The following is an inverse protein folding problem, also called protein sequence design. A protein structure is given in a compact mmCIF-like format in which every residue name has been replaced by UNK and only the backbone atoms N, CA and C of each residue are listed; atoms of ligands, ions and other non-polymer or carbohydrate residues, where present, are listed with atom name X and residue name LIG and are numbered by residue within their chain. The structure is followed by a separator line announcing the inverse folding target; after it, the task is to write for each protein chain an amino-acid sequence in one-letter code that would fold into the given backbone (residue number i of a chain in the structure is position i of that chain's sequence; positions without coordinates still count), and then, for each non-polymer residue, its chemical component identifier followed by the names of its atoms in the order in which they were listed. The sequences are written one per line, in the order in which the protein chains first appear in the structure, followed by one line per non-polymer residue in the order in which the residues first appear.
data_IF_712616778310
#
_entry.id   IF_712616778310
#
_cell.length_a   1.000
_cell.length_b   1.000
_cell.length_c   1.000
_cell.angle_alpha   90.00
_cell.angle_beta   90.00
_cell.angle_gamma   90.00
#
_symmetry.space_group_name_H-M   'P 1'
#
loop_
_entity.id
_entity.type
_entity.pdbx_description
1 polymer ?
#
# COMPACT_ATOMS: atom_id res chain seq x y z
N UNK A 1 27.79 -40.11 -1.30
CA UNK A 1 26.39 -39.88 -0.29
C UNK A 1 25.95 -38.55 -1.11
N UNK A 2 24.98 -38.42 -2.17
CA UNK A 2 24.53 -37.38 -2.32
C UNK A 2 23.68 -36.85 -1.87
N UNK A 3 23.97 -35.32 -1.27
CA UNK A 3 22.73 -34.34 -0.86
C UNK A 3 21.87 -33.93 -1.81
N UNK A 4 20.51 -34.59 -1.95
CA UNK A 4 19.36 -33.82 -3.09
C UNK A 4 18.91 -32.52 -2.22
N UNK A 5 19.06 -31.60 -2.81
CA UNK A 5 18.57 -30.52 -2.43
C UNK A 5 17.51 -30.48 -3.27
N UNK A 6 16.49 -30.49 -2.42
CA UNK A 6 15.23 -30.09 -3.06
C UNK A 6 14.65 -28.75 -3.23
N UNK A 7 15.18 -28.33 -4.40
CA UNK A 7 14.87 -26.93 -4.66
C UNK A 7 13.50 -26.99 -5.18
N UNK A 8 12.33 -26.48 -4.03
CA UNK A 8 10.81 -26.40 -4.29
C UNK A 8 10.69 -24.99 -5.23
N UNK A 9 10.22 -25.81 -6.42
CA UNK A 9 9.59 -24.83 -7.26
C UNK A 9 9.02 -23.88 -7.12
N UNK A 10 9.79 -22.50 -7.15
CA UNK A 10 8.89 -20.85 -7.13
C UNK A 10 8.53 -20.85 -8.89
N UNK A 11 7.24 -21.63 -8.66
CA UNK A 11 6.51 -21.44 -9.48
C UNK A 11 6.60 -19.67 -9.85
N UNK A 12 6.78 -18.95 -10.88
CA UNK A 12 7.02 -17.68 -11.35
C UNK A 12 5.98 -17.02 -11.06
N UNK A 13 5.43 -16.44 -10.20
CA UNK A 13 3.89 -15.87 -10.04
C UNK A 13 4.17 -14.78 -10.61
N UNK A 14 3.50 -14.91 -11.94
CA UNK A 14 3.28 -13.57 -12.93
C UNK A 14 2.26 -12.88 -12.41
N UNK A 15 2.27 -12.04 -12.24
CA UNK A 15 1.47 -10.48 -11.81
C UNK A 15 0.55 -10.50 -13.28
N UNK A 16 -0.21 -10.69 -13.24
CA UNK A 16 -1.65 -10.53 -14.51
C UNK A 16 -2.55 -9.64 -14.50
N UNK A 17 -1.90 -8.41 -13.90
CA UNK A 17 -2.95 -7.34 -13.37
C UNK A 17 -2.78 -6.55 -14.82
N UNK A 18 -3.83 -5.85 -15.05
CA UNK A 18 -4.19 -5.27 -16.35
C UNK A 18 -4.50 -4.05 -16.66
N UNK A 19 -3.83 -3.21 -17.40
CA UNK A 19 -4.80 -1.87 -17.60
C UNK A 19 -6.34 -1.36 -17.86
N UNK A 20 -6.69 -2.39 -18.32
CA UNK A 20 -8.27 -2.66 -18.53
C UNK A 20 -9.50 -2.95 -17.53
N UNK A 21 -8.63 -2.83 -16.15
CA UNK A 21 -9.69 -3.22 -14.70
C UNK A 21 -10.31 -2.24 -14.61
N UNK A 22 -11.67 -3.05 -14.55
CA UNK A 22 -13.02 -1.56 -14.16
C UNK A 22 -12.84 -1.26 -12.83
N UNK A 23 -12.62 0.11 -12.43
CA UNK A 23 -12.59 0.71 -11.40
C UNK A 23 -14.17 1.39 -11.12
N UNK A 24 -14.43 0.96 -9.72
CA UNK A 24 -15.94 0.86 -9.16
C UNK A 24 -15.65 1.64 -7.96
N UNK A 25 -17.04 1.94 -7.90
CA UNK A 25 -17.43 3.25 -6.80
C UNK A 25 -16.28 2.31 -5.30
N UNK A 26 -16.51 1.11 -5.07
CA UNK A 26 -15.34 0.78 -3.87
C UNK A 26 -14.37 1.17 -3.63
N UNK A 27 -13.41 1.10 -4.80
CA UNK A 27 -12.12 1.75 -4.72
C UNK A 27 -11.57 3.11 -3.99
N UNK A 28 -12.91 3.93 -4.63
CA UNK A 28 -13.23 5.05 -3.46
C UNK A 28 -13.02 5.45 -2.10
N UNK A 29 -13.89 4.54 -1.90
CA UNK A 29 -14.81 4.25 -0.12
C UNK A 29 -13.51 3.65 -0.05
N UNK A 30 -12.89 2.60 -0.12
CA UNK A 30 -11.34 2.00 0.65
C UNK A 30 -10.24 3.14 0.69
N UNK A 31 -10.05 4.37 -0.66
CA UNK A 31 -9.14 5.76 0.04
C UNK A 31 -9.71 6.62 1.04
N UNK A 32 -11.82 6.89 1.11
CA UNK A 32 -11.90 7.59 2.17
C UNK A 32 -11.96 6.48 3.67
N UNK A 33 -12.23 5.31 3.79
CA UNK A 33 -11.96 4.52 4.94
C UNK A 33 -10.13 4.34 5.48
N UNK A 34 -9.30 4.33 5.14
CA UNK A 34 -8.10 5.14 4.85
C UNK A 34 -7.68 6.19 5.58
N UNK A 35 -8.10 7.27 4.60
CA UNK A 35 -7.86 8.77 5.11
C UNK A 35 -8.44 9.29 6.76
N UNK A 36 -9.69 8.11 6.91
CA UNK A 36 -10.39 8.26 8.04
C UNK A 36 -9.55 7.26 8.97
N UNK A 37 -8.90 6.89 9.11
CA UNK A 37 -7.92 6.41 9.87
C UNK A 37 -6.77 7.84 10.78
N UNK A 38 -6.53 8.50 10.24
CA UNK A 38 -6.14 9.99 10.51
C UNK A 38 -7.17 10.21 11.01
N UNK A 39 -5.87 11.25 12.46
CA UNK A 39 -7.13 12.18 13.17
C UNK A 39 -6.99 13.17 12.76
N UNK A 40 -7.79 14.11 13.01
CA UNK A 40 -7.92 15.81 12.06
C UNK A 40 -6.95 16.43 12.32
N UNK A 41 -6.10 16.47 13.63
CA UNK A 41 -4.91 17.13 13.37
C UNK A 41 -3.95 16.79 12.59
N UNK A 42 -3.53 15.15 12.46
CA UNK A 42 -2.75 14.77 11.64
C UNK A 42 -3.30 15.20 9.68
N UNK A 43 -4.50 15.19 9.65
CA UNK A 43 -4.90 15.72 8.02
C UNK A 43 -4.80 16.85 8.07
N UNK A 44 -4.95 17.72 8.90
CA UNK A 44 -4.88 19.22 9.25
C UNK A 44 -3.08 19.53 8.65
N UNK A 45 -2.36 18.81 9.32
CA UNK A 45 -0.63 18.78 9.11
C UNK A 45 -0.53 18.02 7.88
N UNK A 46 -0.95 17.77 7.18
CA UNK A 46 -0.81 16.34 5.76
C UNK A 46 -0.14 17.81 4.60
N UNK A 47 0.96 17.39 4.48
CA UNK A 47 2.01 18.73 3.30
C UNK A 47 1.96 17.86 1.78
N UNK A 48 2.38 16.61 2.43
CA UNK A 48 3.10 16.12 1.10
C UNK A 48 2.84 13.82 1.06
N UNK A 49 2.10 13.94 0.35
CA UNK A 49 1.40 12.23 0.10
C UNK A 49 2.27 11.49 -0.99
N UNK A 50 2.82 10.58 -0.91
CA UNK A 50 3.23 9.49 -2.05
C UNK A 50 2.10 8.48 -1.84
N UNK A 51 1.67 8.32 -3.19
CA UNK A 51 0.45 7.28 -3.18
C UNK A 51 0.83 6.27 -4.57
N UNK A 52 1.54 4.94 -4.09
CA UNK A 52 1.51 3.82 -4.79
C UNK A 52 0.87 2.80 -4.85
N UNK A 53 1.14 2.48 -6.74
CA UNK A 53 -0.46 2.08 -6.77
C UNK A 53 -1.71 2.69 -6.84
N UNK A 54 -1.44 3.82 -7.11
CA UNK A 54 -2.83 4.74 -6.99
C UNK A 54 -3.98 4.53 -8.34
N UNK A 55 -3.68 4.08 -9.46
CA UNK A 55 -4.47 3.44 -10.07
C UNK A 55 -4.86 5.10 -11.16
N UNK A 56 -6.27 5.49 -10.73
CA UNK A 56 -7.00 6.31 -11.42
C UNK A 56 -6.94 7.58 -10.14
N UNK A 57 -6.05 7.42 -9.49
CA UNK A 57 -6.18 8.19 -8.19
C UNK A 57 -7.01 9.19 -7.50
N UNK A 58 -7.97 8.25 -6.73
CA UNK A 58 -8.98 8.07 -6.33
C UNK A 58 -8.67 8.53 -4.99
N UNK A 59 -7.47 8.48 -4.18
CA UNK A 59 -7.04 8.98 -2.94
C UNK A 59 -7.20 10.19 -3.21
N UNK A 60 -6.46 10.99 -4.62
CA UNK A 60 -6.54 12.10 -4.57
C UNK A 60 -7.80 12.88 -4.70
N UNK A 61 -8.73 12.00 -5.48
CA UNK A 61 -9.68 12.70 -5.12
C UNK A 61 -10.81 12.83 -3.82
N UNK A 62 -10.63 12.18 -2.85
CA UNK A 62 -10.69 11.91 -1.44
C UNK A 62 -10.15 12.96 -0.90
N UNK A 63 -9.23 13.39 -0.86
CA UNK A 63 -8.25 14.99 -0.15
C UNK A 63 -9.06 15.87 -0.63
N UNK A 64 -9.07 16.05 -1.86
CA UNK A 64 -9.91 17.25 -2.42
C UNK A 64 -11.40 17.19 -1.72
N UNK A 65 -12.15 16.33 -1.49
CA UNK A 65 -13.18 16.13 -1.46
C UNK A 65 -13.34 16.87 0.33
N UNK A 66 -12.02 16.27 0.72
CA UNK A 66 -12.29 16.14 2.41
C UNK A 66 -11.40 17.75 2.41
N UNK A 67 -11.99 18.91 1.60
CA UNK A 67 -10.88 20.03 1.72
C UNK A 67 -9.33 20.51 1.67
N UNK A 68 -8.43 19.34 1.61
CA UNK A 68 -6.79 19.13 1.90
C UNK A 68 -6.61 19.52 0.38
N UNK A 69 -5.06 20.11 0.34
CA UNK A 69 -4.83 19.98 -1.01
C UNK A 69 -2.91 20.00 -0.28
N UNK A 70 -2.66 18.82 -0.33
CA UNK A 70 -1.16 18.59 -0.03
C UNK A 70 -0.83 18.00 -1.30
N UNK A 71 0.79 18.31 -1.38
CA UNK A 71 1.78 17.84 -2.81
C UNK A 71 1.34 16.57 -2.63
N UNK A 72 0.36 16.36 -4.07
CA UNK A 72 0.20 14.70 -4.46
C UNK A 72 1.35 14.42 -5.00
N UNK A 73 1.97 13.05 -5.23
CA UNK A 73 2.18 12.13 -6.13
C UNK A 73 2.07 10.94 -6.47
N UNK A 74 1.61 10.44 -7.33
CA UNK A 74 0.65 9.30 -7.63
C UNK A 74 2.06 7.64 -8.86
N UNK A 75 1.95 7.21 -8.58
CA UNK A 75 3.23 6.18 -8.77
C UNK A 75 1.96 4.61 -9.19
N UNK A 76 2.40 4.50 -10.34
CA UNK A 76 1.63 3.36 -10.90
C UNK A 76 2.14 2.49 -12.07
N UNK A 77 2.16 1.34 -12.21
CA UNK A 77 2.39 0.68 -13.21
C UNK A 77 2.04 1.17 -14.55
N UNK A 78 0.68 1.90 -14.60
CA UNK A 78 0.12 1.98 -16.03
C UNK A 78 -0.44 3.93 -15.66
N UNK A 79 -0.39 4.50 -16.62
CA UNK A 79 -0.49 5.74 -17.39
C UNK A 79 -2.13 6.29 -17.37
N UNK A 80 -2.44 5.63 -15.87
CA UNK A 80 -4.23 6.10 -16.10
C UNK A 80 -3.99 7.78 -16.00
N UNK A 81 -3.24 8.47 -15.33
CA UNK A 81 -3.27 10.50 -15.05
C UNK A 81 -2.38 10.56 -15.79
N UNK A 82 -2.21 11.98 -16.50
CA UNK A 82 -1.01 12.71 -17.23
C UNK A 82 0.12 12.48 -16.13
N UNK A 83 -0.16 12.77 -14.63
CA UNK A 83 1.03 12.91 -13.85
C UNK A 83 1.23 11.65 -13.03
N UNK A 84 1.04 10.67 -13.41
CA UNK A 84 1.59 9.16 -12.66
C UNK A 84 2.62 8.92 -13.41
N UNK A 85 3.66 8.74 -11.90
CA UNK A 85 5.09 8.52 -12.16
C UNK A 85 4.97 6.84 -12.26
N UNK A 86 5.42 6.07 -13.52
CA UNK A 86 5.34 4.83 -14.08
C UNK A 86 6.49 4.43 -13.49
N UNK A 87 6.17 3.27 -12.97
CA UNK A 87 7.14 2.70 -12.11
C UNK A 87 6.67 1.01 -12.07
N UNK A 88 7.52 0.01 -12.16
CA UNK A 88 7.17 -1.36 -12.25
C UNK A 88 7.71 -2.00 -11.20
N UNK A 89 7.37 -2.28 -9.85
CA UNK A 89 7.88 -1.97 -8.94
C UNK A 89 8.28 -4.12 -8.63
N UNK A 90 7.82 -4.72 -9.50
CA UNK A 90 7.80 -6.12 -9.69
C UNK A 90 9.08 -6.03 -10.66
N UNK A 91 9.60 -5.46 -11.17
CA UNK A 91 11.02 -5.24 -11.79
C UNK A 91 11.91 -4.87 -10.59
N UNK A 92 11.57 -4.15 -9.70
CA UNK A 92 12.32 -3.91 -8.74
C UNK A 92 12.36 -2.38 -8.66
N UNK A 93 12.32 -1.95 -9.62
CA UNK A 93 12.15 -0.23 -10.07
C UNK A 93 11.38 0.46 -8.51
N UNK A 94 12.15 1.49 -8.60
CA UNK A 94 11.34 2.54 -7.21
C UNK A 94 11.71 4.24 -7.36
N UNK A 95 10.69 4.46 -7.85
CA UNK A 95 11.32 6.37 -8.06
C UNK A 95 12.34 6.89 -7.16
N UNK A 96 13.31 7.69 -7.51
CA UNK A 96 14.61 8.23 -6.70
C UNK A 96 13.68 9.59 -5.95
N UNK A 97 13.21 9.44 -4.90
CA UNK A 97 12.45 10.47 -3.92
C UNK A 97 13.89 11.61 -3.31
N UNK A 98 15.05 11.19 -4.11
CA UNK A 98 15.94 12.26 -2.77
C UNK A 98 15.81 13.18 -2.31
N UNK A 99 15.28 13.64 -2.24
CA UNK A 99 14.89 15.72 -1.99
C UNK A 99 13.52 15.72 -1.22
N UNK A 100 12.50 14.84 -1.10
CA UNK A 100 11.48 14.93 -0.31
C UNK A 100 10.97 13.61 0.54
N UNK A 101 10.71 14.26 2.17
CA UNK A 101 10.19 13.24 2.75
C UNK A 101 8.58 13.25 2.71
N UNK A 102 7.64 12.48 2.51
CA UNK A 102 6.38 12.61 3.07
C UNK A 102 6.15 12.44 3.91
N UNK A 103 4.90 13.55 4.28
CA UNK A 103 4.13 13.19 5.38
C UNK A 103 3.30 11.93 5.80
N UNK A 104 2.81 11.27 4.17
CA UNK A 104 1.54 9.82 4.40
C UNK A 104 2.38 9.22 3.03
N UNK A 105 2.30 8.42 3.28
CA UNK A 105 2.31 7.20 2.09
C UNK A 105 1.12 6.09 2.30
N UNK A 106 0.49 5.92 0.55
CA UNK A 106 -0.81 4.93 0.70
C UNK A 106 -0.65 4.21 -0.08
N UNK A 107 -0.89 2.93 0.23
CA UNK A 107 -0.88 1.78 -0.55
C UNK A 107 -2.26 0.59 -0.96
N UNK A 108 -3.20 1.72 -1.20
CA UNK A 108 -4.41 1.00 -1.33
C UNK A 108 -4.66 0.00 -2.31
N UNK A 109 -4.30 -1.20 -2.15
CA UNK A 109 -4.51 -2.66 -2.55
C UNK A 109 -3.69 -2.84 -3.95
N UNK A 110 -2.49 -2.62 -3.24
CA UNK A 110 -1.04 -2.74 -3.77
C UNK A 110 -0.19 -3.93 -3.52
N UNK A 111 -0.48 -4.87 -2.31
CA UNK A 111 0.93 -5.42 -1.63
C UNK A 111 -0.09 -6.76 -2.83
N UNK A 112 -0.92 -7.00 -2.56
CA UNK A 112 -1.65 -8.26 -2.98
C UNK A 112 -0.75 -8.88 -3.89
N UNK A 113 -0.23 -7.89 -4.99
CA UNK A 113 0.23 -7.76 -6.53
C UNK A 113 1.79 -7.79 -6.83
N UNK A 114 2.77 -7.48 -5.44
CA UNK A 114 4.10 -7.39 -5.05
C UNK A 114 4.51 -8.62 -5.12
N UNK A 115 5.64 -9.65 -5.92
CA UNK A 115 6.36 -10.67 -5.57
C UNK A 115 7.66 -10.36 -4.43
N UNK A 116 8.24 -8.99 -4.46
CA UNK A 116 9.23 -8.66 -3.13
C UNK A 116 8.52 -7.85 -2.57
N UNK A 117 7.64 -7.95 -2.10
CA UNK A 117 6.73 -7.22 -0.89
C UNK A 117 7.60 -6.73 0.42
N UNK A 118 8.24 -7.61 0.36
CA UNK A 118 9.69 -7.21 1.94
C UNK A 118 10.27 -6.20 1.19
N UNK A 119 11.26 -6.19 0.28
CA UNK A 119 11.65 -5.28 -0.21
C UNK A 119 11.04 -4.23 -0.87
N UNK A 120 9.92 -3.69 -1.23
CA UNK A 120 8.93 -3.08 -1.52
C UNK A 120 8.58 -1.70 -0.19
N UNK A 121 8.32 -2.57 1.18
CA UNK A 121 8.27 -1.97 2.53
C UNK A 121 9.47 -1.59 3.10
N UNK A 122 10.72 -2.52 2.55
CA UNK A 122 11.87 -1.07 3.18
C UNK A 122 12.19 -0.39 2.82
N UNK A 123 11.78 -0.23 1.29
CA UNK A 123 12.03 1.31 0.20
C UNK A 123 11.15 2.11 0.75
N UNK A 124 9.51 1.85 0.70
CA UNK A 124 8.84 2.97 1.37
C UNK A 124 9.27 3.26 3.07
N UNK A 125 9.87 2.81 3.84
CA UNK A 125 9.76 3.09 5.24
C UNK A 125 11.57 3.20 4.98
N UNK A 126 12.41 3.49 4.32
CA UNK A 126 13.36 4.53 3.68
C UNK A 126 13.59 5.26 3.72
N UNK A 127 12.11 6.30 3.20
CA UNK A 127 11.46 7.18 2.78
C UNK A 127 11.22 8.41 4.41
N UNK A 128 10.89 7.67 4.87
CA UNK A 128 10.94 7.87 6.73
C UNK A 128 9.55 8.85 6.57
N UNK A 129 7.89 7.95 6.55
CA UNK A 129 7.37 9.22 6.51
C UNK A 129 6.92 9.19 7.88
N UNK A 130 5.76 9.97 7.99
CA UNK A 130 5.23 10.32 9.64
C UNK A 130 4.04 8.80 9.66
N UNK A 131 3.23 8.75 8.30
CA UNK A 131 2.05 7.82 8.18
C UNK A 131 2.56 6.86 7.17
N UNK A 132 2.08 5.72 7.35
CA UNK A 132 1.75 4.65 6.03
C UNK A 132 0.32 3.95 6.31
N UNK A 133 -0.05 4.32 5.29
CA UNK A 133 -2.13 3.76 4.84
C UNK A 133 -1.57 2.49 4.20
N UNK A 134 -2.61 0.97 4.12
CA UNK A 134 -2.65 0.43 3.30
C UNK A 134 -3.92 -0.60 4.14
N UNK A 135 -4.25 -1.02 2.76
CA UNK A 135 -5.68 -2.39 2.82
C UNK A 135 -4.40 -3.33 2.53
N UNK A 136 -4.98 -4.44 2.73
CA UNK A 136 -4.47 -5.65 2.24
C UNK A 136 -5.94 -7.27 2.80
N UNK A 137 -6.09 -7.85 2.26
CA UNK A 137 -6.73 -8.94 1.79
C UNK A 137 -6.68 -9.85 2.00
N UNK A 138 -7.14 -10.89 3.23
CA UNK A 138 -5.94 -11.82 4.26
C UNK A 138 -6.92 -13.23 3.61
N UNK A 139 -5.79 -14.07 3.44
CA UNK A 139 -6.23 -15.13 2.42
C UNK A 139 -7.76 -16.15 3.70
N UNK A 140 -7.90 -17.01 3.19
CA UNK A 140 -9.14 -17.79 3.78
C UNK A 140 -10.41 -16.50 4.17
N UNK A 141 -10.46 -15.37 4.31
CA UNK A 141 -10.71 -14.48 4.66
C UNK A 141 -11.88 -13.73 3.11
N UNK A 142 -11.04 -13.67 2.16
CA UNK A 142 -11.47 -12.97 0.81
C UNK A 142 -11.51 -13.98 -0.33
N UNK A 143 -12.61 -13.60 -1.32
CA UNK A 143 -12.57 -14.56 -2.39
C UNK A 143 -11.12 -14.74 -2.94
N UNK A 144 -11.12 -15.61 -3.22
CA UNK A 144 -9.36 -16.08 -3.89
C UNK A 144 -9.66 -15.19 -5.45
N UNK A 145 -8.47 -14.73 -5.63
CA UNK A 145 -8.51 -13.80 -6.83
C UNK A 145 -6.45 -14.79 -7.77
N UNK A 146 -6.71 -15.22 -8.83
CA UNK A 146 -6.31 -15.62 -9.20
C UNK A 146 -4.92 -14.99 -9.23
N UNK A 147 -4.84 -13.72 -9.48
CA UNK A 147 -3.87 -12.57 -9.55
C UNK A 147 -2.78 -12.48 -7.85
N UNK A 148 -3.48 -12.79 -7.12
CA UNK A 148 -2.80 -12.29 -5.94
C UNK A 148 -1.55 -13.43 -5.90
N UNK A 149 -0.10 -12.73 -5.71
CA UNK A 149 1.12 -13.82 -5.61
C UNK A 149 1.07 -13.32 -4.32
N UNK A 150 1.12 -12.39 -3.45
CA UNK A 150 1.07 -12.83 -1.97
C UNK A 150 -0.03 -13.12 -1.09
N UNK A 151 -0.24 -14.09 0.31
CA UNK A 151 -1.28 -14.95 0.82
C UNK A 151 -0.70 -14.38 2.60
N UNK A 152 -0.85 -12.89 3.07
CA UNK A 152 0.03 -13.24 4.08
C UNK A 152 -1.28 -13.26 5.06
N UNK A 153 -1.03 -13.92 6.69
CA UNK A 153 -1.49 -13.38 7.74
C UNK A 153 -1.50 -12.26 8.13
N UNK A 154 -2.54 -11.80 9.35
CA UNK A 154 -1.98 -10.29 9.68
C UNK A 154 -0.82 -10.15 10.80
N UNK A 155 -0.28 -10.91 11.00
CA UNK A 155 1.30 -11.31 11.99
C UNK A 155 2.03 -10.58 10.88
N UNK A 156 2.15 -11.75 9.80
CA UNK A 156 3.58 -11.00 8.65
C UNK A 156 3.06 -9.95 7.92
N UNK A 157 1.99 -9.35 8.02
CA UNK A 157 1.68 -8.12 7.15
C UNK A 157 2.33 -7.15 8.43
N UNK A 158 1.97 -7.09 9.29
CA UNK A 158 2.73 -6.49 10.67
C UNK A 158 4.34 -6.25 10.68
N UNK A 159 4.81 -7.71 10.85
CA UNK A 159 5.98 -7.46 10.77
C UNK A 159 7.09 -7.19 9.67
N UNK A 160 6.32 -6.86 8.30
CA UNK A 160 6.83 -6.54 7.61
C UNK A 160 7.42 -4.58 8.01
N UNK A 161 6.67 -4.52 8.74
CA UNK A 161 6.60 -2.98 8.83
C UNK A 161 7.33 -2.39 10.29
N UNK A 162 7.20 -3.38 11.43
CA UNK A 162 7.90 -3.71 12.78
C UNK A 162 9.33 -3.71 12.40
N UNK A 163 10.04 -4.74 11.66
CA UNK A 163 10.64 -4.96 10.79
C UNK A 163 11.90 -3.28 10.79
N UNK A 164 11.07 -2.31 10.28
CA UNK A 164 10.68 -0.81 9.79
C UNK A 164 11.06 -0.03 10.66
N UNK A 165 10.88 -0.39 12.27
CA UNK A 165 10.41 0.51 13.36
C UNK A 165 9.14 1.52 12.77
N UNK A 166 8.23 0.76 12.05
CA UNK A 166 6.86 0.79 12.17
C UNK A 166 6.13 0.84 12.66
N UNK A 167 4.76 1.32 13.49
CA UNK A 167 3.85 0.08 14.42
C UNK A 167 2.74 0.47 14.25
N UNK A 168 1.45 -0.58 14.02
CA UNK A 168 0.44 -0.75 13.90
C UNK A 168 -0.57 0.77 14.88
N UNK A 169 -1.03 1.88 14.22
CA UNK A 169 -1.78 2.72 15.10
C UNK A 169 -2.59 2.90 15.74
N UNK A 170 -3.55 2.52 14.41
CA UNK A 170 -5.10 2.19 14.10
C UNK A 170 -5.71 1.43 12.69
N UNK A 171 -6.64 0.52 13.06
CA UNK A 171 -7.30 -0.02 11.78
C UNK A 171 -8.40 -0.07 12.10
N UNK A 172 -9.30 -0.43 10.44
CA UNK A 172 -10.33 -1.27 10.23
C UNK A 172 -10.81 -1.80 9.88
N UNK A 173 -11.86 -2.89 9.73
CA UNK A 173 -12.10 -3.82 9.08
C UNK A 173 -13.71 -4.11 8.17
N UNK A 174 -14.07 -4.33 7.03
CA UNK A 174 -15.45 -4.47 6.82
C UNK A 174 -15.57 -6.08 6.59
N UNK A 175 -16.42 -6.42 7.24
CA UNK A 175 -17.02 -7.72 7.32
C UNK A 175 -18.20 -7.44 6.21
N UNK A 176 -17.60 -7.87 4.78
CA UNK A 176 -18.43 -7.99 4.18
C UNK A 176 -18.11 -9.36 3.50
N UNK A 177 -18.13 -9.96 2.27
CA UNK A 177 -18.12 -11.41 1.61
C UNK A 177 -16.38 -11.09 1.40
N UNK A 178 -15.60 -10.20 1.02
CA UNK A 178 -14.34 -10.14 1.19
C UNK A 178 -13.60 -9.11 2.25
N UNK A 179 -13.34 -9.85 3.38
CA UNK A 179 -13.13 -8.84 4.18
C UNK A 179 -11.42 -8.07 3.73
N UNK A 180 -11.48 -6.98 3.45
CA UNK A 180 -10.82 -5.91 3.18
C UNK A 180 -9.72 -4.91 4.65
N UNK A 181 -8.99 -5.41 5.14
CA UNK A 181 -8.14 -4.85 6.12
C UNK A 181 -7.87 -3.40 5.87
N UNK A 182 -7.73 -2.42 6.25
CA UNK A 182 -7.31 -1.15 6.34
C UNK A 182 -6.61 -0.61 7.78
N UNK A 183 -5.18 -0.44 7.25
CA UNK A 183 -4.60 -0.33 8.46
C UNK A 183 -3.49 1.25 8.39
N UNK A 184 -3.50 1.80 9.70
CA UNK A 184 -2.60 2.78 9.75
C UNK A 184 -1.41 2.39 10.75
N UNK A 185 -0.06 2.70 9.97
CA UNK A 185 1.39 2.22 10.46
C UNK A 185 2.06 3.84 11.03
N UNK A 186 2.28 3.84 12.14
CA UNK A 186 3.71 5.16 12.97
C UNK A 186 4.62 5.09 12.66
N UNK A 187 5.59 5.86 12.92
CA UNK A 187 6.81 5.28 13.42
C UNK A 187 6.88 5.39 14.70
N UNK A 188 7.70 4.74 14.89
CA UNK A 188 7.78 4.55 17.16
C UNK A 188 8.01 5.89 17.76
N UNK A 189 8.84 6.60 17.29
CA UNK A 189 8.87 7.95 17.99
C UNK A 189 7.92 8.78 17.84
N UNK A 190 6.45 8.16 17.16
CA UNK A 190 5.33 9.16 17.15
C UNK A 190 4.14 8.51 17.95
N UNK A 191 4.59 7.49 18.44
CA UNK A 191 3.81 6.49 19.39
C UNK A 191 3.74 7.16 20.27
N UNK A 192 3.14 7.99 21.27
CA UNK A 192 2.44 8.48 22.35
C UNK A 192 2.88 9.88 22.65
N UNK A 193 2.14 10.64 21.39
CA UNK A 193 1.63 12.55 22.56
C UNK A 193 -0.19 11.83 22.20
#
# INVERSE_FOLDING_TARGET
MRVRGGGAFRETSINTWKSSFNYDVEFKQRSQILLDLLSQEEKKNLRSVLDLGCGIQYFKDVLRENGLAPIYCGVDLYPHKEDNILCDFNKGEFPNFSKQGFDLIVCAGLFEYIVDLQGLVNKICALSPNHILCSYNFDGISLQNSIWVNRLDQKSLFNLFFLNDYYLNDYKTHRRNNPTGYFLFCKKEKMGR
#
